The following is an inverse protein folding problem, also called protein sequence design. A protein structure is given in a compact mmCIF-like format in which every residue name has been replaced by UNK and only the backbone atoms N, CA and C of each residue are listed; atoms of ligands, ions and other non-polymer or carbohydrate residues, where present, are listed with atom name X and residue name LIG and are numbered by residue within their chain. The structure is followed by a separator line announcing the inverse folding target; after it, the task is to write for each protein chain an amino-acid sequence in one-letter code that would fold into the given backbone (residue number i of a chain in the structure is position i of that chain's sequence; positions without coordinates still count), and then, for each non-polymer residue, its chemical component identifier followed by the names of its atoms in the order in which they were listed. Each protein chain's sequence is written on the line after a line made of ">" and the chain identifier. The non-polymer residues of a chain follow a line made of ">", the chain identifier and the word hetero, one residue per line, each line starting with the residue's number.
data_IF_570581697747
#
_entry.id   IF_570581697747
#
_cell.length_a   1.000
_cell.length_b   1.000
_cell.length_c   1.000
_cell.angle_alpha   90.00
_cell.angle_beta   90.00
_cell.angle_gamma   90.00
#
_symmetry.space_group_name_H-M   'P 1'
#
loop_
_entity.id
_entity.type
_entity.pdbx_description
1 polymer ?
#
# COMPACT_ATOMS: atom_id res chain seq x y z
N UNK A 1 11.16 4.05 -3.36
CA UNK A 1 12.22 3.37 -3.18
C UNK A 1 12.91 3.30 -4.42
N UNK A 2 14.59 3.08 -4.29
CA UNK A 2 15.25 2.89 -5.50
C UNK A 2 15.30 1.44 -5.56
N UNK A 3 15.92 0.84 -6.84
CA UNK A 3 16.61 -0.39 -7.32
C UNK A 3 17.55 -0.56 -5.83
N UNK A 4 18.56 -0.06 -5.42
CA UNK A 4 19.45 0.20 -4.84
C UNK A 4 19.10 -0.68 -2.81
N UNK A 5 18.22 0.15 -3.17
CA UNK A 5 17.59 0.07 -1.31
C UNK A 5 16.38 -0.89 -1.40
N UNK A 6 16.10 -1.44 -2.25
CA UNK A 6 15.38 -2.49 -2.64
C UNK A 6 15.93 -3.77 -2.70
N UNK A 7 17.08 -3.91 -3.77
CA UNK A 7 17.83 -5.12 -3.79
C UNK A 7 18.84 -5.65 -1.85
N UNK A 8 18.96 -4.10 -1.13
CA UNK A 8 19.76 -4.61 -0.43
C UNK A 8 18.76 -4.87 1.13
N UNK A 9 17.67 -4.60 1.01
CA UNK A 9 16.38 -4.47 1.55
C UNK A 9 16.09 -5.90 2.43
N UNK A 10 16.52 -5.78 3.83
CA UNK A 10 16.61 -7.12 4.20
C UNK A 10 16.12 -7.17 5.52
N UNK A 11 14.62 -6.83 6.12
CA UNK A 11 14.17 -6.78 7.28
C UNK A 11 14.35 -8.29 8.09
N UNK A 12 14.26 -8.06 8.98
CA UNK A 12 14.26 -9.14 10.39
C UNK A 12 12.67 -9.11 10.94
N UNK A 13 11.82 -7.96 11.32
CA UNK A 13 10.89 -8.07 11.73
C UNK A 13 9.42 -7.72 11.18
N UNK A 14 8.46 -8.60 11.16
CA UNK A 14 7.57 -8.99 10.95
C UNK A 14 6.32 -7.41 10.63
N UNK A 15 6.36 -6.31 10.25
CA UNK A 15 5.90 -5.07 10.23
C UNK A 15 4.24 -4.58 9.85
N UNK A 16 3.25 -3.91 10.31
CA UNK A 16 2.04 -3.66 10.01
C UNK A 16 2.73 -2.29 8.59
N UNK A 17 2.23 -2.51 7.37
CA UNK A 17 2.60 -1.27 6.10
C UNK A 17 1.33 -1.14 5.72
N UNK A 18 1.35 0.05 5.56
CA UNK A 18 0.00 0.86 4.49
C UNK A 18 0.93 1.33 3.39
N UNK A 19 0.30 1.04 2.27
CA UNK A 19 1.04 1.70 1.02
C UNK A 19 -0.37 2.57 0.18
N UNK A 20 0.07 3.39 -0.04
CA UNK A 20 -1.01 4.52 -0.87
C UNK A 20 -0.12 4.83 -1.93
N UNK A 21 -0.90 4.40 -3.29
CA UNK A 21 0.12 4.83 -4.36
C UNK A 21 -1.27 5.26 -5.90
N UNK A 22 -0.76 6.16 -6.76
CA UNK A 22 -1.08 6.71 -7.91
C UNK A 22 -0.76 5.61 -8.61
N UNK A 23 -1.31 4.54 -9.56
CA UNK A 23 -1.11 4.02 -10.86
C UNK A 23 -0.36 5.22 -12.16
N UNK A 24 -0.40 6.44 -12.14
CA UNK A 24 0.10 7.57 -13.16
C UNK A 24 0.92 8.22 -12.60
N UNK A 25 1.54 7.79 -11.45
CA UNK A 25 2.90 8.39 -10.41
C UNK A 25 4.23 8.64 -11.30
N UNK A 26 4.27 9.73 -12.06
CA UNK A 26 5.65 10.00 -12.91
C UNK A 26 7.04 10.41 -12.07
N UNK A 27 6.58 10.38 -10.82
CA UNK A 27 7.83 10.88 -9.84
C UNK A 27 8.66 9.47 -9.44
N UNK A 28 7.24 8.69 -8.77
CA UNK A 28 7.42 7.86 -8.83
C UNK A 28 6.97 6.27 -9.59
N UNK A 29 6.97 6.12 -10.40
CA UNK A 29 6.29 5.16 -11.04
C UNK A 29 5.97 4.07 -10.80
N UNK A 30 4.66 3.19 -10.37
CA UNK A 30 4.12 2.28 -10.47
C UNK A 30 4.67 1.05 -10.63
N UNK A 31 5.40 0.83 -11.23
CA UNK A 31 6.44 0.12 -12.36
C UNK A 31 7.15 -0.03 -12.20
N UNK A 32 8.14 1.00 -11.12
CA UNK A 32 9.38 0.68 -10.57
C UNK A 32 10.79 1.04 -11.12
N UNK A 33 11.35 0.44 -11.09
CA UNK A 33 12.34 -0.77 -10.62
C UNK A 33 12.60 0.02 -8.90
N UNK A 34 11.87 -0.93 -7.99
CA UNK A 34 11.15 -2.30 -7.85
C UNK A 34 9.45 -2.01 -8.41
N UNK A 35 8.90 -2.46 -8.86
CA UNK A 35 6.86 -2.48 -9.37
C UNK A 35 6.42 -2.07 -7.53
N UNK A 36 5.62 -1.46 -7.57
CA UNK A 36 4.94 -1.19 -6.28
C UNK A 36 4.10 -2.28 -5.78
N UNK A 37 3.52 -3.34 -6.02
CA UNK A 37 2.93 -4.18 -6.22
C UNK A 37 3.84 -5.46 -6.01
N UNK A 38 5.35 -5.39 -6.14
CA UNK A 38 6.05 -6.65 -5.64
C UNK A 38 6.29 -6.38 -4.14
N UNK A 39 6.49 -4.88 -3.86
CA UNK A 39 7.17 -4.36 -2.91
C UNK A 39 5.95 -4.97 -1.57
N UNK A 40 4.37 -4.01 -1.92
CA UNK A 40 3.35 -4.43 -1.05
C UNK A 40 3.49 -6.04 -0.66
N UNK A 41 4.19 -7.34 -2.02
CA UNK A 41 3.49 -8.38 -1.79
C UNK A 41 4.70 -8.77 -0.99
N UNK A 42 5.93 -8.31 -0.77
CA UNK A 42 7.51 -8.83 0.01
C UNK A 42 7.15 -8.32 1.83
N UNK A 43 5.83 -7.38 1.80
CA UNK A 43 5.81 -7.02 3.22
C UNK A 43 4.54 -8.21 3.27
N UNK A 44 3.71 -8.28 2.49
CA UNK A 44 2.62 -9.61 3.03
C UNK A 44 2.83 -10.88 3.22
N UNK A 45 4.25 -11.27 2.43
CA UNK A 45 4.85 -12.48 2.76
C UNK A 45 5.90 -12.65 4.07
N UNK A 46 6.30 -11.32 4.10
CA UNK A 46 7.37 -11.34 5.56
C UNK A 46 6.03 -11.51 6.86
N UNK A 47 5.15 -10.36 6.70
CA UNK A 47 3.76 -11.29 7.83
C UNK A 47 3.12 -11.66 7.79
N UNK A 48 3.72 -13.02 7.08
CA UNK A 48 2.85 -14.49 7.01
C UNK A 48 1.18 -14.41 6.60
N UNK A 49 0.78 -13.14 5.90
CA UNK A 49 -0.48 -12.85 6.12
C UNK A 49 -1.44 -13.81 5.04
N UNK A 50 -2.61 -14.47 5.59
CA UNK A 50 -3.06 -15.76 4.79
C UNK A 50 -4.16 -15.41 4.08
N UNK A 51 -5.13 -14.18 3.87
CA UNK A 51 -6.00 -13.65 3.46
C UNK A 51 -5.88 -12.45 2.70
N UNK A 52 -6.46 -12.08 1.49
CA UNK A 52 -6.41 -10.90 0.88
C UNK A 52 -8.21 -10.38 0.71
N UNK A 53 -8.41 -9.21 1.07
CA UNK A 53 -9.88 -9.03 0.40
C UNK A 53 -9.55 -7.77 -0.17
N UNK A 54 -10.00 -7.77 -1.41
CA UNK A 54 -10.14 -6.76 -2.45
C UNK A 54 -11.45 -5.59 -2.60
N UNK A 55 -11.28 -4.45 -2.41
CA UNK A 55 -12.08 -3.99 -2.39
C UNK A 55 -12.27 -2.82 -3.40
N UNK A 56 -13.26 -2.43 -4.24
CA UNK A 56 -13.33 -1.03 -5.31
C UNK A 56 -13.94 0.09 -4.26
N UNK A 57 -13.53 0.81 -4.02
CA UNK A 57 -14.12 1.78 -2.65
C UNK A 57 -14.88 3.11 -3.67
N UNK A 58 -14.63 3.35 -4.54
CA UNK A 58 -15.00 3.95 -6.05
C UNK A 58 -14.25 3.25 -7.16
N UNK A 59 -14.80 3.23 -7.99
CA UNK A 59 -14.87 2.39 -9.42
C UNK A 59 -12.81 1.98 -9.82
N UNK A 60 -12.47 3.60 -9.55
CA UNK A 60 -11.03 3.65 -9.94
C UNK A 60 -10.27 4.19 -8.60
N UNK A 61 -10.46 3.32 -7.45
CA UNK A 61 -9.32 3.28 -6.53
C UNK A 61 -9.61 1.51 -5.67
N UNK A 62 -8.61 1.15 -5.98
CA UNK A 62 -9.28 -0.25 -5.35
C UNK A 62 -8.00 -0.75 -4.31
N UNK A 63 -8.67 -0.86 -3.02
CA UNK A 63 -7.98 -1.36 -1.62
C UNK A 63 -7.52 -2.93 -1.51
N UNK A 64 -6.52 -3.45 -1.80
CA UNK A 64 -6.64 -4.67 -1.17
C UNK A 64 -5.93 -4.72 0.34
N UNK A 65 -6.23 -5.64 0.99
CA UNK A 65 -5.97 -5.95 2.69
C UNK A 65 -5.90 -7.36 2.83
N UNK A 66 -4.51 -7.05 3.16
CA UNK A 66 -3.74 -8.61 3.27
C UNK A 66 -3.68 -8.81 4.96
N UNK A 67 -4.03 -9.92 5.33
CA UNK A 67 -4.76 -9.92 6.53
C UNK A 67 -4.31 -11.32 7.07
N UNK A 68 -4.65 -11.25 8.96
CA UNK A 68 -4.30 -12.61 9.28
C UNK A 68 -3.18 -13.26 9.24
N UNK A 69 -2.06 -12.16 9.34
CA UNK A 69 -0.47 -12.03 9.28
C UNK A 69 -0.36 -12.24 10.58
N UNK A 70 1.29 -12.28 11.18
CA UNK A 70 1.47 -12.82 12.52
C UNK A 70 1.42 -11.89 12.99
N UNK A 71 0.91 -11.58 14.22
CA UNK A 71 0.73 -11.28 15.68
C UNK A 71 -0.75 -9.84 15.05
N UNK A 72 -1.23 -10.21 14.43
CA UNK A 72 -2.26 -9.89 13.70
C UNK A 72 -2.21 -8.73 13.02
N UNK A 73 -0.85 -8.61 12.45
CA UNK A 73 -0.15 -7.76 11.49
C UNK A 73 -1.02 -7.94 9.92
N UNK A 74 -1.53 -6.72 9.69
CA UNK A 74 -1.75 -6.42 8.00
C UNK A 74 -0.80 -5.92 7.03
N UNK A 75 -1.35 -5.73 5.96
CA UNK A 75 -0.80 -4.78 4.95
C UNK A 75 -1.57 -4.54 4.02
N UNK A 76 -2.13 -2.98 4.30
CA UNK A 76 -3.20 -2.14 3.60
C UNK A 76 -2.39 -1.41 2.35
N UNK A 77 -2.98 -1.65 1.18
CA UNK A 77 -2.73 -1.01 -0.51
C UNK A 77 -3.85 -0.67 -1.22
N UNK A 78 -3.74 0.62 -0.94
CA UNK A 78 -4.20 1.51 -1.64
C UNK A 78 -4.02 1.98 -3.31
N UNK A 79 -4.22 1.58 -4.69
CA UNK A 79 -4.12 2.10 -5.56
C UNK A 79 -5.11 2.67 -6.39
N UNK A 80 -4.53 3.69 -6.75
CA UNK A 80 -5.59 4.84 -7.22
C UNK A 80 -5.30 5.15 -9.01
N UNK A 81 -6.61 4.64 -9.60
CA UNK A 81 -6.15 4.88 -11.11
C UNK A 81 -6.31 6.57 -11.17
N UNK A 82 -5.74 6.67 -12.47
CA UNK A 82 -5.88 8.00 -12.81
C UNK A 82 -5.37 9.11 -12.20
N UNK A 83 -4.39 8.51 -10.82
CA UNK A 83 -4.02 9.34 -10.44
C UNK A 83 -2.25 9.68 -9.98
N UNK A 84 -1.74 10.82 -9.96
CA UNK A 84 0.07 11.09 -10.21
C UNK A 84 0.28 10.74 -8.95
N UNK A 85 1.38 11.99 -8.71
CA UNK A 85 2.03 11.85 -7.35
C UNK A 85 1.88 13.46 -6.61
N UNK A 86 0.63 12.87 -5.68
CA UNK A 86 -0.09 14.23 -4.95
C UNK A 86 -0.96 12.81 -3.94
N UNK A 87 -1.03 14.12 -3.29
CA UNK A 87 -1.29 13.80 -1.91
C UNK A 87 -3.78 13.82 -1.66
N UNK A 88 -3.74 12.51 -1.50
CA UNK A 88 -5.15 12.33 -1.99
C UNK A 88 -5.95 12.83 -0.28
N UNK A 89 -6.99 13.80 -1.18
CA UNK A 89 -7.75 14.66 -0.12
C UNK A 89 -8.83 14.69 0.12
N UNK A 90 -9.96 15.27 1.01
CA UNK A 90 -11.36 15.08 0.75
C UNK A 90 -11.82 15.92 -0.70
N UNK A 91 -10.98 16.70 -1.13
CA UNK A 91 -11.68 17.47 -2.74
C UNK A 91 -10.80 16.55 -3.70
N UNK A 92 -10.43 15.63 -3.49
CA UNK A 92 -10.31 15.23 -5.07
C UNK A 92 -10.45 13.61 -5.91
N UNK A 93 -11.81 13.37 -5.01
CA UNK A 93 -12.95 12.37 -5.27
C UNK A 93 -12.04 10.75 -5.76
N UNK A 94 -11.16 10.40 -4.70
CA UNK A 94 -10.20 9.16 -5.60
C UNK A 94 -11.07 8.25 -3.99
N UNK A 95 -11.65 8.71 -3.19
CA UNK A 95 -12.60 7.71 -2.45
C UNK A 95 -11.23 7.51 -1.04
N UNK A 96 -9.98 8.09 -1.09
CA UNK A 96 -8.96 7.66 -0.10
C UNK A 96 -8.39 8.95 0.42
N UNK A 97 -9.05 9.19 1.92
CA UNK A 97 -8.52 10.54 2.48
C UNK A 97 -7.31 10.14 3.38
N UNK A 98 -6.04 10.46 2.78
CA UNK A 98 -4.72 9.89 3.30
C UNK A 98 -4.66 9.96 4.50
N UNK A 99 -5.17 11.22 5.27
CA UNK A 99 -4.68 11.27 6.57
C UNK A 99 -5.73 10.15 7.59
N UNK A 100 -7.02 10.26 6.88
CA UNK A 100 -7.69 9.21 7.58
C UNK A 100 -7.62 7.87 7.66
N UNK A 101 -7.09 7.34 6.29
CA UNK A 101 -6.70 5.99 6.26
C UNK A 101 -5.45 5.51 6.90
N UNK A 102 -4.66 7.18 7.04
CA UNK A 102 -3.05 6.90 8.25
C UNK A 102 -3.76 6.55 9.67
N UNK A 103 -4.56 7.68 10.13
CA UNK A 103 -4.76 7.08 11.51
C UNK A 103 -5.94 6.40 11.55
N UNK A 104 -6.24 6.00 10.90
CA UNK A 104 -7.17 4.32 11.13
C UNK A 104 -6.54 3.10 11.05
N UNK A 105 -5.07 3.33 10.19
CA UNK A 105 -4.48 2.33 9.97
C UNK A 105 -3.61 2.10 11.90
N UNK A 106 -2.69 3.55 11.86
CA UNK A 106 -2.16 3.65 12.89
C UNK A 106 -2.71 3.53 13.88
N UNK A 107 -4.29 3.54 14.25
CA UNK A 107 -5.19 3.32 15.33
C UNK A 107 -5.66 1.88 15.48
N UNK A 108 -5.07 1.02 14.53
CA UNK A 108 -5.51 -0.61 14.77
C UNK A 108 -3.94 -1.11 15.17
N UNK A 109 -2.69 -0.30 15.05
CA UNK A 109 -1.26 -1.17 15.28
C UNK A 109 -0.96 -0.05 15.96
#
# INVERSE_FOLDING_TARGET
>A
MSEYDWNNCNPSEPTPVLQIHGIDDSVVPIAGPPHVDEVVSFWADLNNTTTIDSVFVIPSTQALYYRNGQNGNEVWYHRINDWGHEWPSPQDQTGTIASELIWSFFSKF
#
